data_IF_668640944547
#
_entry.id   IF_668640944547
#
_cell.length_a   1.000
_cell.length_b   1.000
_cell.length_c   1.000
_cell.angle_alpha   90.00
_cell.angle_beta   90.00
_cell.angle_gamma   90.00
#
_symmetry.space_group_name_H-M   'P 1'
#
loop_
_entity.id
_entity.type
_entity.pdbx_description
1 polymer ?
#
# COMPACT_ATOMS: atom_id res chain seq x y z
N UNK A 1 6.39 -15.55 -20.23
CA UNK A 1 5.46 -15.32 -18.92
C UNK A 1 4.75 -16.49 -18.63
N UNK A 2 4.05 -17.54 -19.11
CA UNK A 2 3.47 -18.42 -18.64
C UNK A 2 4.21 -19.36 -18.19
N UNK A 3 5.75 -19.62 -18.06
CA UNK A 3 6.37 -20.28 -17.44
C UNK A 3 6.26 -19.85 -15.78
N UNK A 4 6.58 -18.33 -15.70
CA UNK A 4 6.80 -17.85 -14.56
C UNK A 4 5.51 -18.23 -13.38
N UNK A 5 4.21 -17.70 -14.30
CA UNK A 5 2.80 -18.37 -13.79
C UNK A 5 3.11 -19.56 -13.15
N UNK A 6 3.46 -20.52 -14.19
CA UNK A 6 3.39 -22.46 -13.35
C UNK A 6 3.76 -22.10 -12.55
N UNK A 7 5.40 -21.52 -12.43
CA UNK A 7 6.16 -22.10 -11.40
C UNK A 7 5.82 -21.16 -10.29
N UNK A 8 5.11 -19.93 -10.30
CA UNK A 8 4.38 -19.44 -8.63
C UNK A 8 3.15 -20.56 -8.70
N UNK A 9 2.27 -20.78 -9.44
CA UNK A 9 1.25 -22.03 -8.71
C UNK A 9 1.58 -22.95 -8.19
N UNK A 10 2.76 -23.47 -8.82
CA UNK A 10 3.47 -24.33 -7.90
C UNK A 10 3.75 -24.11 -6.47
N UNK A 11 4.22 -23.24 -6.55
CA UNK A 11 4.73 -23.15 -4.89
C UNK A 11 3.63 -22.19 -3.99
N UNK A 12 2.57 -21.63 -4.79
CA UNK A 12 1.77 -21.18 -4.11
C UNK A 12 0.67 -22.40 -3.58
N UNK A 13 0.59 -23.50 -4.52
CA UNK A 13 -0.18 -25.20 -3.59
C UNK A 13 0.96 -25.38 -2.42
N UNK A 14 2.27 -25.41 -2.69
CA UNK A 14 3.11 -25.82 -1.92
C UNK A 14 2.98 -25.44 -0.31
N UNK A 15 3.14 -24.19 -0.27
CA UNK A 15 3.03 -24.08 0.29
C UNK A 15 1.64 -23.75 1.39
N UNK A 16 0.73 -23.17 0.74
CA UNK A 16 -0.82 -23.61 1.17
C UNK A 16 -1.29 -25.33 2.00
N UNK A 17 -0.75 -26.17 1.20
CA UNK A 17 -0.61 -27.84 1.06
C UNK A 17 -0.19 -27.52 2.76
N UNK A 18 1.08 -26.84 2.67
CA UNK A 18 2.31 -26.92 4.52
C UNK A 18 1.06 -26.49 5.52
N UNK A 19 0.54 -25.48 5.29
CA UNK A 19 0.11 -24.32 6.36
C UNK A 19 -1.37 -25.19 6.77
N UNK A 20 -2.15 -25.76 5.67
CA UNK A 20 -3.55 -26.27 5.94
C UNK A 20 -3.02 -28.20 6.72
N UNK A 21 -1.97 -28.11 6.35
CA UNK A 21 -1.20 -30.29 6.94
C UNK A 21 -1.30 -29.12 8.74
N UNK A 22 -0.78 -27.79 9.13
CA UNK A 22 -0.77 -27.44 10.49
C UNK A 22 -2.16 -27.71 11.23
N UNK A 23 -3.57 -27.90 10.40
CA UNK A 23 -4.83 -27.52 11.20
C UNK A 23 -5.53 -29.02 10.47
N UNK A 24 -5.40 -29.88 9.91
CA UNK A 24 -5.84 -30.66 9.04
C UNK A 24 -5.16 -32.18 9.19
N UNK A 25 -5.54 -33.08 9.55
CA UNK A 25 -4.42 -34.77 10.41
C UNK A 25 -4.69 -35.39 8.72
N UNK A 26 -5.72 -34.80 7.97
CA UNK A 26 -5.76 -36.13 6.66
C UNK A 26 -5.27 -35.25 5.55
N UNK A 27 -4.21 -35.51 4.75
CA UNK A 27 -3.61 -35.20 3.89
C UNK A 27 -4.75 -35.10 2.39
N UNK A 28 -5.54 -36.26 1.86
CA UNK A 28 -6.43 -36.31 1.22
C UNK A 28 -7.22 -35.31 1.34
N UNK A 29 -7.92 -34.75 2.29
CA UNK A 29 -8.84 -33.26 2.59
C UNK A 29 -7.93 -32.47 2.17
N UNK A 30 -7.13 -32.57 2.21
CA UNK A 30 -6.03 -30.98 2.66
C UNK A 30 -5.64 -30.85 0.89
N UNK A 31 -5.78 -32.01 0.07
CA UNK A 31 -5.62 -31.69 -1.09
C UNK A 31 -6.55 -31.46 -2.07
N UNK A 32 -7.28 -31.93 -1.48
CA UNK A 32 -9.39 -31.61 -2.33
C UNK A 32 -9.43 -29.91 -1.72
N UNK A 33 -8.85 -29.36 -0.61
CA UNK A 33 -9.38 -28.17 -0.36
C UNK A 33 -8.35 -27.24 -0.98
N UNK A 34 -7.13 -27.39 -1.17
CA UNK A 34 -6.05 -26.84 -1.58
C UNK A 34 -6.67 -26.57 -3.14
N UNK A 35 -7.28 -26.89 -4.08
CA UNK A 35 -7.27 -27.42 -5.29
C UNK A 35 -8.66 -26.46 -5.42
N UNK A 36 -9.45 -26.58 -4.52
CA UNK A 36 -11.02 -25.54 -4.45
C UNK A 36 -10.52 -23.90 -3.98
N UNK A 37 -9.65 -23.92 -3.05
CA UNK A 37 -9.12 -22.50 -2.81
C UNK A 37 -8.60 -22.10 -3.85
N UNK A 38 -7.51 -23.00 -4.76
CA UNK A 38 -7.18 -22.15 -5.47
C UNK A 38 -7.60 -21.91 -6.95
N UNK A 39 -8.14 -22.83 -7.13
CA UNK A 39 -8.98 -22.61 -8.57
C UNK A 39 -10.06 -21.50 -8.55
N UNK A 40 -11.36 -21.30 -7.16
CA UNK A 40 -11.62 -19.76 -7.21
C UNK A 40 -10.93 -18.86 -6.76
N UNK A 41 -9.96 -19.12 -6.63
CA UNK A 41 -9.17 -17.38 -5.87
C UNK A 41 -7.75 -17.03 -6.75
N UNK A 42 -7.39 -18.39 -7.89
CA UNK A 42 -6.19 -18.16 -8.56
C UNK A 42 -4.67 -18.33 -7.78
N UNK A 43 -4.67 -17.58 -6.79
CA UNK A 43 -3.23 -17.64 -5.92
C UNK A 43 -3.34 -17.44 -4.82
N UNK A 44 -2.32 -17.87 -3.82
CA UNK A 44 -2.09 -17.74 -2.26
C UNK A 44 -2.37 -16.12 -2.34
N UNK A 45 -1.34 -15.19 -2.86
CA UNK A 45 -2.53 -13.60 -2.45
C UNK A 45 -3.36 -13.20 -2.51
N UNK A 46 -4.64 -13.66 -3.17
CA UNK A 46 -5.74 -13.49 -3.56
C UNK A 46 -6.38 -14.31 -2.11
N UNK A 47 -6.40 -15.48 -1.97
CA UNK A 47 -6.84 -15.53 -0.28
C UNK A 47 -6.34 -15.27 0.69
N UNK A 48 -5.15 -14.67 0.82
CA UNK A 48 -4.70 -13.56 1.93
C UNK A 48 -5.25 -12.19 2.19
N UNK A 49 -6.06 -11.88 1.00
CA UNK A 49 -6.73 -10.65 1.02
C UNK A 49 -8.30 -10.81 1.08
N UNK A 50 -8.70 -12.72 1.00
CA UNK A 50 -10.14 -12.51 1.29
C UNK A 50 -10.54 -12.43 2.90
N UNK A 51 -11.80 -11.94 2.85
CA UNK A 51 -12.49 -11.22 4.30
C UNK A 51 -12.09 -12.64 4.81
N UNK A 52 -12.91 -12.90 6.63
CA UNK A 52 -12.69 -13.55 7.54
C UNK A 52 -13.86 -14.46 7.21
N UNK A 53 -14.81 -13.46 7.18
CA UNK A 53 -16.37 -14.20 6.82
C UNK A 53 -16.19 -14.99 5.58
N UNK A 54 -15.61 -14.49 4.37
CA UNK A 54 -15.70 -15.39 3.64
C UNK A 54 -14.82 -16.51 3.39
N UNK A 55 -14.24 -16.72 4.03
CA UNK A 55 -12.94 -17.77 4.08
C UNK A 55 -13.96 -18.48 5.47
N UNK A 56 -14.36 -18.63 6.10
CA UNK A 56 -15.32 -19.32 6.91
C UNK A 56 -16.50 -19.89 6.24
N UNK A 57 -16.69 -19.45 5.07
CA UNK A 57 -17.75 -20.15 4.36
C UNK A 57 -17.51 -21.06 3.05
N UNK A 58 -15.66 -21.16 3.31
CA UNK A 58 -15.70 -22.15 2.41
C UNK A 58 -15.39 -23.61 3.72
N UNK A 59 -16.03 -25.00 2.76
CA UNK A 59 -16.39 -25.88 2.93
C UNK A 59 -15.01 -26.42 3.10
N UNK A 60 -14.70 -27.21 4.80
CA UNK A 60 -13.50 -27.92 5.12
C UNK A 60 -12.55 -27.00 5.95
N UNK A 61 -12.95 -25.59 5.45
CA UNK A 61 -11.88 -24.61 5.94
C UNK A 61 -11.69 -24.64 7.27
N UNK A 62 -10.81 -25.27 8.23
CA UNK A 62 -11.17 -24.75 9.75
C UNK A 62 -10.64 -23.39 9.86
N UNK A 63 -11.55 -22.82 10.75
CA UNK A 63 -11.83 -21.30 11.47
C UNK A 63 -10.50 -20.85 11.85
N UNK A 64 -9.69 -21.90 12.42
CA UNK A 64 -8.06 -20.85 12.65
C UNK A 64 -7.16 -20.65 11.24
N UNK A 65 -7.34 -21.99 10.70
CA UNK A 65 -6.84 -21.61 9.20
C UNK A 65 -6.96 -20.50 8.62
N UNK A 66 -8.52 -20.10 8.31
CA UNK A 66 -9.34 -19.41 8.14
C UNK A 66 -8.81 -17.96 8.76
N UNK A 67 -8.85 -17.35 9.56
CA UNK A 67 -8.08 -16.74 10.49
C UNK A 67 -6.99 -16.26 9.99
N UNK A 68 -5.78 -17.08 10.25
CA UNK A 68 -4.34 -17.32 9.67
C UNK A 68 -4.65 -16.45 8.18
N UNK A 69 -4.84 -17.21 7.17
CA UNK A 69 -5.32 -16.60 6.66
C UNK A 69 -5.63 -14.92 6.49
N UNK A 70 -6.55 -14.57 6.43
CA UNK A 70 -7.15 -13.49 6.21
C UNK A 70 -6.16 -12.34 7.28
N UNK A 71 -5.79 -13.05 8.23
CA UNK A 71 -4.32 -11.41 8.75
C UNK A 71 -2.45 -12.36 8.60
N UNK A 72 -3.02 -12.76 7.68
CA UNK A 72 -1.29 -13.43 6.60
C UNK A 72 -0.52 -11.62 6.63
N UNK A 73 -1.52 -10.89 5.61
CA UNK A 73 -0.79 -10.07 4.62
C UNK A 73 -0.77 -8.76 5.72
N UNK A 74 -2.08 -8.56 7.08
CA UNK A 74 -1.39 -7.72 7.84
C UNK A 74 -0.13 -7.88 8.78
N UNK A 75 0.32 -9.22 9.30
CA UNK A 75 1.74 -9.84 9.63
C UNK A 75 2.61 -9.33 9.22
N UNK A 76 2.57 -9.67 7.92
CA UNK A 76 4.03 -9.19 7.11
C UNK A 76 4.01 -7.76 6.78
N UNK A 77 3.02 -6.91 6.64
CA UNK A 77 2.82 -5.53 6.93
C UNK A 77 3.27 -4.72 8.04
N UNK A 78 3.20 -5.82 8.78
CA UNK A 78 3.47 -5.52 10.53
C UNK A 78 4.87 -5.32 10.33
N UNK A 79 5.68 -6.64 10.48
CA UNK A 79 6.85 -6.80 9.94
C UNK A 79 7.74 -6.04 9.45
N UNK A 80 7.21 -5.70 8.31
CA UNK A 80 8.23 -4.47 7.29
C UNK A 80 8.47 -2.93 8.09
N UNK A 81 7.00 -2.86 8.72
CA UNK A 81 6.78 -1.74 9.01
C UNK A 81 7.54 -1.06 10.29
N UNK A 82 8.17 -2.49 11.07
CA UNK A 82 9.09 -2.80 12.34
C UNK A 82 9.75 -1.90 12.33
N UNK A 83 10.89 -2.09 11.55
CA UNK A 83 11.99 -1.98 10.54
C UNK A 83 12.35 -0.80 10.44
N UNK A 84 10.67 -0.25 10.28
CA UNK A 84 10.80 1.84 9.50
C UNK A 84 10.72 2.19 10.75
N UNK A 85 9.94 1.44 12.02
CA UNK A 85 9.37 2.35 12.76
C UNK A 85 10.41 3.55 13.43
N UNK A 86 9.78 4.91 13.94
CA UNK A 86 10.35 5.74 14.53
C UNK A 86 11.32 6.27 13.58
N UNK A 87 11.67 6.51 12.29
CA UNK A 87 12.59 6.52 11.70
C UNK A 87 11.62 7.94 10.84
N UNK A 88 12.58 9.29 10.49
CA UNK A 88 11.02 10.48 9.60
C UNK A 88 11.25 9.52 8.35
N UNK A 89 10.05 9.83 7.32
CA UNK A 89 9.92 10.16 6.12
C UNK A 89 10.52 11.51 5.09
N UNK A 90 11.96 11.50 5.75
CA UNK A 90 12.53 12.79 5.39
C UNK A 90 13.60 12.36 4.09
N UNK A 91 13.33 10.98 2.64
CA UNK A 91 14.10 10.92 1.88
C UNK A 91 13.30 10.50 1.23
N UNK A 92 13.08 10.01 -0.14
CA UNK A 92 12.53 9.44 -1.12
C UNK A 92 12.37 7.79 -0.90
N UNK A 93 14.13 7.37 -0.65
CA UNK A 93 14.02 6.10 -0.70
C UNK A 93 13.40 5.87 0.98
N UNK A 94 13.12 6.37 1.50
CA UNK A 94 12.21 5.90 2.79
C UNK A 94 10.95 6.18 2.72
N UNK A 95 10.30 7.23 2.36
CA UNK A 95 8.92 7.11 2.07
C UNK A 95 8.80 6.29 1.24
N UNK A 96 9.73 5.50 -0.27
CA UNK A 96 9.14 4.60 -0.67
C UNK A 96 9.15 3.15 -0.51
N UNK A 97 10.32 3.19 0.55
CA UNK A 97 10.36 1.92 1.19
C UNK A 97 8.95 1.62 2.14
N UNK A 98 8.59 2.77 2.62
CA UNK A 98 7.34 2.90 3.66
C UNK A 98 6.23 2.35 2.96
N UNK A 99 6.28 3.29 1.66
CA UNK A 99 4.67 2.86 1.02
C UNK A 99 4.90 1.19 -0.14
N UNK A 100 5.96 0.78 0.00
CA UNK A 100 6.23 -0.62 -0.68
C UNK A 100 5.90 -1.63 0.56
N UNK A 101 6.34 -1.51 1.51
CA UNK A 101 5.93 -2.31 3.00
C UNK A 101 4.40 -2.11 3.51
N UNK A 102 3.52 -1.09 2.93
CA UNK A 102 2.30 -1.21 3.28
C UNK A 102 1.36 -1.31 2.17
N UNK A 103 1.95 -1.83 0.75
CA UNK A 103 1.66 -1.16 -0.43
C UNK A 103 1.18 -3.06 -1.27
N UNK A 104 3.13 -3.42 -1.62
CA UNK A 104 3.47 -4.14 -2.55
C UNK A 104 3.14 -5.39 -2.52
N UNK A 105 2.19 -6.08 -1.49
CA UNK A 105 0.92 -7.28 -1.45
C UNK A 105 -0.21 -7.16 -1.89
N UNK A 106 -0.64 -5.71 -2.22
CA UNK A 106 -2.37 -5.48 -2.59
C UNK A 106 -2.49 -5.85 -4.30
N UNK A 107 -3.37 -6.52 -4.10
CA UNK A 107 -3.44 -6.72 -5.49
C UNK A 107 -4.47 -6.22 -6.27
N UNK A 108 -5.14 -5.07 -5.26
CA UNK A 108 -6.51 -3.99 -5.38
C UNK A 108 -5.46 -2.75 -5.65
N UNK A 109 -5.78 -1.73 -6.54
CA UNK A 109 -5.56 -0.67 -6.29
C UNK A 109 -5.76 0.18 -5.30
N UNK A 110 -5.38 0.45 -4.38
CA UNK A 110 -5.54 1.39 -2.94
C UNK A 110 -4.73 3.16 -3.34
N UNK A 111 -5.10 3.70 -2.41
CA UNK A 111 -4.13 5.07 -1.76
C UNK A 111 -4.15 5.00 -0.49
N UNK A 112 -3.06 5.22 0.12
CA UNK A 112 -2.61 5.48 1.27
C UNK A 112 -2.21 7.20 1.50
N UNK A 113 -2.60 7.41 2.29
CA UNK A 113 -2.36 9.06 3.05
C UNK A 113 -1.76 8.94 3.96
N UNK A 114 -0.77 8.98 3.97
CA UNK A 114 0.65 9.21 5.53
C UNK A 114 0.10 10.54 5.92
N UNK A 115 -0.16 11.39 6.95
CA UNK A 115 0.32 12.09 7.71
C UNK A 115 1.29 12.40 8.86
N UNK A 116 1.77 13.31 8.59
CA UNK A 116 3.22 13.46 9.01
C UNK A 116 3.41 14.25 9.84
N UNK A 117 4.52 14.65 11.46
CA UNK A 117 4.21 15.72 12.18
C UNK A 117 5.60 16.66 11.60
N UNK A 118 6.10 17.65 12.33
CA UNK A 118 6.95 18.46 11.88
C UNK A 118 8.26 17.72 12.40
N UNK A 119 8.30 16.13 12.43
CA UNK A 119 9.81 16.17 12.45
C UNK A 119 9.73 14.54 11.20
N UNK A 120 8.57 15.35 10.30
CA UNK A 120 8.14 13.40 9.45
C UNK A 120 7.86 12.73 10.07
N UNK A 121 7.82 12.46 10.99
CA UNK A 121 7.23 11.01 11.80
C UNK A 121 5.68 11.08 11.42
N UNK A 122 5.33 9.55 10.51
CA UNK A 122 3.69 9.02 10.64
C UNK A 122 2.98 9.45 11.87
N UNK A 123 2.29 10.29 12.06
CA UNK A 123 0.71 10.15 12.68
C UNK A 123 0.13 9.30 12.75
N UNK A 124 -0.64 9.26 11.43
CA UNK A 124 -1.89 8.32 10.83
C UNK A 124 -1.40 7.98 9.21
N UNK A 125 -2.27 6.95 8.89
CA UNK A 125 -2.36 6.35 7.78
C UNK A 125 -3.50 6.22 7.34
N UNK A 126 -4.27 6.58 6.62
CA UNK A 126 -5.61 6.77 6.10
C UNK A 126 -5.52 6.22 4.75
N UNK A 127 -6.36 4.83 4.69
CA UNK A 127 -6.47 4.01 3.27
C UNK A 127 -7.79 4.83 2.74
N UNK A 128 -7.73 4.79 1.58
CA UNK A 128 -8.92 5.58 0.51
C UNK A 128 -8.92 4.16 -0.51
N UNK A 129 -10.14 3.83 -0.87
CA UNK A 129 -10.56 2.61 -2.18
C UNK A 129 -10.76 1.32 -1.14
N UNK A 130 -12.67 0.95 -1.64
CA UNK A 130 -12.62 -0.07 -1.05
C UNK A 130 -12.65 -1.28 -1.76
N UNK A 131 -12.55 -2.11 -1.35
CA UNK A 131 -12.35 -3.77 -2.19
C UNK A 131 -13.52 -4.47 -3.27
N UNK A 132 -14.96 -3.77 -3.03
CA UNK A 132 -15.99 -3.80 -3.99
C UNK A 132 -16.40 -2.82 -4.84
N UNK A 133 -15.93 -2.80 -5.93
CA UNK A 133 -16.40 -1.94 -7.63
C UNK A 133 -17.04 -1.13 -7.26
N UNK A 134 -16.15 0.24 -6.49
CA UNK A 134 -16.71 1.23 -7.03
C UNK A 134 -15.36 2.03 -6.73
N UNK A 135 -14.55 2.69 -7.88
CA UNK A 135 -13.56 3.59 -7.77
C UNK A 135 -13.74 4.36 -6.55
N UNK A 136 -13.13 4.71 -5.60
CA UNK A 136 -13.53 5.47 -4.23
C UNK A 136 -12.54 6.37 -4.65
N UNK A 137 -13.34 7.52 -5.64
CA UNK A 137 -11.93 8.95 -6.17
C UNK A 137 -11.66 9.65 -4.90
N UNK A 138 -10.29 9.47 -4.74
CA UNK A 138 -9.91 10.57 -3.86
C UNK A 138 -10.43 12.12 -4.17
N UNK A 139 -10.85 12.47 -3.53
CA UNK A 139 -11.10 13.85 -3.47
C UNK A 139 -10.17 14.34 -2.70
N UNK A 140 -9.79 15.68 -3.11
CA UNK A 140 -8.65 16.55 -2.56
C UNK A 140 -9.57 17.25 -0.98
N UNK A 141 -10.40 17.56 -0.96
CA UNK A 141 -11.39 17.93 0.45
C UNK A 141 -11.66 16.70 1.38
N UNK A 142 -11.33 15.18 0.80
CA UNK A 142 -11.55 14.28 1.83
C UNK A 142 -9.96 14.22 2.22
N UNK A 143 -8.99 14.43 1.61
CA UNK A 143 -7.43 14.27 1.78
C UNK A 143 -7.29 15.47 3.04
N UNK A 144 -7.46 16.84 2.66
CA UNK A 144 -7.81 17.49 3.47
C UNK A 144 -7.84 17.65 4.56
N UNK A 145 -9.32 16.90 4.55
CA UNK A 145 -9.99 16.71 6.06
C UNK A 145 -9.55 15.82 6.78
N UNK A 146 -8.56 14.61 6.33
CA UNK A 146 -8.10 13.36 6.80
C UNK A 146 -6.79 13.99 7.49
N UNK A 147 -5.88 15.22 6.85
CA UNK A 147 -4.85 15.44 7.04
C UNK A 147 -5.17 16.46 8.58
N UNK A 148 -5.89 17.65 8.10
CA UNK A 148 -6.36 18.39 9.38
C UNK A 148 -6.96 17.54 10.36
N UNK A 149 -7.79 16.55 10.49
CA UNK A 149 -7.75 15.24 11.57
C UNK A 149 -7.17 15.07 12.59
N UNK A 150 -5.62 14.52 11.30
CA UNK A 150 -4.83 14.08 12.26
C UNK A 150 -3.91 15.00 12.54
N UNK A 151 -3.58 16.45 12.57
CA UNK A 151 -3.03 17.55 13.23
C UNK A 151 -1.56 17.37 12.20
N UNK A 152 -1.90 17.06 11.11
CA UNK A 152 -0.76 16.87 10.41
C UNK A 152 0.22 18.72 10.06
N UNK A 153 1.22 18.33 9.98
CA UNK A 153 2.31 19.13 9.66
C UNK A 153 2.90 19.40 8.08
N UNK A 154 2.88 18.14 7.40
CA UNK A 154 2.88 17.83 6.17
C UNK A 154 2.08 16.47 6.20
N UNK A 155 2.14 15.97 4.29
CA UNK A 155 1.29 14.77 4.08
C UNK A 155 2.80 14.15 3.10
N UNK A 156 2.28 12.67 2.92
CA UNK A 156 2.49 11.90 1.56
C UNK A 156 1.36 11.20 1.27
N UNK A 157 0.92 10.71 -0.01
CA UNK A 157 0.37 10.13 -0.48
C UNK A 157 0.98 9.35 -1.68
N UNK A 158 0.37 7.82 -1.51
CA UNK A 158 1.03 6.74 -2.48
C UNK A 158 -0.29 5.93 -2.91
N UNK A 159 -0.02 5.09 -3.67
CA UNK A 159 -0.97 4.51 -4.73
C UNK A 159 -0.12 3.09 -4.94
N UNK A 160 -0.74 1.89 -5.84
CA UNK A 160 -0.42 1.01 -5.72
C UNK A 160 -0.54 0.61 -7.24
N UNK A 161 0.13 -0.16 -7.99
CA UNK A 161 -0.29 -0.59 -9.65
C UNK A 161 -0.19 -2.13 -9.70
N UNK A 162 -1.07 -2.65 -9.24
CA UNK A 162 -1.17 -4.10 -9.23
C UNK A 162 -1.17 -5.23 -10.33
N UNK A 163 -0.79 -4.04 -11.63
CA UNK A 163 -0.40 -3.96 -13.35
C UNK A 163 1.33 -4.57 -13.00
N UNK A 164 1.79 -3.78 -11.97
CA UNK A 164 3.42 -3.94 -12.21
C UNK A 164 3.72 -2.63 -12.87
N UNK A 165 3.01 -1.87 -13.71
CA UNK A 165 2.86 -0.79 -14.23
C UNK A 165 3.97 0.72 -13.57
N UNK A 166 5.26 0.71 -14.14
CA UNK A 166 5.74 2.05 -13.10
C UNK A 166 5.75 3.10 -13.32
N UNK A 167 4.55 3.54 -14.58
CA UNK A 167 4.53 4.85 -15.08
C UNK A 167 2.89 5.38 -14.80
N UNK A 168 2.94 6.22 -14.13
CA UNK A 168 1.76 7.42 -13.60
C UNK A 168 0.89 7.33 -14.69
N UNK A 169 -0.42 7.63 -14.40
CA UNK A 169 -1.31 7.71 -15.13
C UNK A 169 -1.18 9.47 -15.42
N UNK A 170 -1.93 9.44 -16.42
CA UNK A 170 -2.71 11.28 -16.44
C UNK A 170 -3.24 11.65 -15.26
N UNK A 171 -4.49 10.58 -14.84
CA UNK A 171 -4.99 10.71 -13.53
C UNK A 171 -4.44 10.87 -12.64
N UNK A 172 -3.45 10.12 -12.34
CA UNK A 172 -2.63 10.53 -11.09
C UNK A 172 -1.78 11.74 -11.39
N UNK A 173 -1.06 11.97 -12.22
CA UNK A 173 -0.47 13.82 -12.24
C UNK A 173 -1.44 14.66 -12.20
N UNK A 174 -2.95 14.68 -12.51
CA UNK A 174 -3.80 15.41 -12.31
C UNK A 174 -4.16 15.52 -10.77
N UNK A 175 -4.35 14.40 -10.61
CA UNK A 175 -4.65 14.40 -8.71
C UNK A 175 -4.06 15.01 -8.25
N UNK A 176 -2.01 14.60 -8.42
CA UNK A 176 -1.32 15.21 -7.53
C UNK A 176 -1.12 16.58 -7.46
N UNK A 177 -1.39 17.18 -8.75
CA UNK A 177 -1.53 18.86 -8.98
C UNK A 177 -2.78 19.44 -7.91
N UNK A 178 -4.17 19.28 -8.03
CA UNK A 178 -5.09 19.32 -7.34
C UNK A 178 -4.98 19.14 -5.68
N UNK A 179 -4.39 18.23 -5.35
CA UNK A 179 -3.90 17.78 -3.75
C UNK A 179 -2.58 19.11 -3.46
N UNK A 180 -2.21 19.34 -4.23
CA UNK A 180 -1.04 19.88 -4.09
C UNK A 180 -1.48 21.80 -3.98
N UNK A 181 -2.20 22.10 -4.62
CA UNK A 181 -2.82 23.15 -4.38
C UNK A 181 -3.82 23.02 -3.29
N UNK A 182 -4.59 22.10 -3.12
CA UNK A 182 -5.55 22.35 -1.94
C UNK A 182 -5.03 22.22 -0.20
N UNK A 183 -4.08 21.27 0.02
CA UNK A 183 -3.13 21.32 0.85
C UNK A 183 -2.39 22.34 1.10
N UNK A 184 -1.35 22.91 0.20
CA UNK A 184 -0.87 24.65 -0.04
C UNK A 184 -1.88 25.67 0.48
N UNK A 185 -2.74 25.78 0.04
CA UNK A 185 -4.05 26.41 0.61
C UNK A 185 -4.11 26.52 2.55
N UNK A 186 -3.69 25.03 2.67
CA UNK A 186 -4.22 25.38 3.74
C UNK A 186 -2.87 25.02 5.10
N UNK A 187 -1.87 25.41 4.20
CA UNK A 187 -0.31 25.25 5.02
C UNK A 187 0.20 24.11 5.07
N UNK A 188 -0.47 22.85 4.47
CA UNK A 188 -0.32 21.37 5.12
C UNK A 188 0.58 21.00 3.34
N UNK A 189 1.96 21.03 3.01
CA UNK A 189 2.31 20.48 2.12
C UNK A 189 2.30 18.90 1.94
N UNK A 190 2.19 18.85 0.60
CA UNK A 190 2.59 17.34 -0.25
C UNK A 190 3.90 17.54 -0.55
N UNK A 191 4.57 16.28 0.07
CA UNK A 191 5.75 16.16 -0.10
C UNK A 191 6.43 15.58 -1.20
N UNK A 192 5.58 14.08 -1.42
CA UNK A 192 5.81 13.55 -2.35
C UNK A 192 4.57 12.53 -2.50
N UNK A 193 4.37 12.34 -4.14
CA UNK A 193 3.23 11.25 -4.38
C UNK A 193 3.99 9.74 -4.86
N UNK A 194 3.95 8.94 -4.21
CA UNK A 194 4.76 7.15 -4.17
C UNK A 194 4.00 6.24 -5.13
N UNK A 195 4.28 6.08 -6.06
CA UNK A 195 3.97 4.96 -7.05
C UNK A 195 4.27 3.84 -6.60
N UNK A 196 3.49 2.43 -6.02
CA UNK A 196 3.97 1.15 -5.61
C UNK A 196 3.85 0.28 -6.65
N UNK A 197 4.70 -0.20 -7.72
CA UNK A 197 4.84 -1.17 -8.85
C UNK A 197 5.83 -2.29 -8.69
N UNK A 198 5.33 -3.53 -9.10
CA UNK A 198 6.69 -4.27 -8.39
C UNK A 198 6.95 -5.13 -7.01
N UNK A 199 6.71 -4.77 -6.15
CA UNK A 199 7.12 -4.54 -4.64
C UNK A 199 8.46 -3.21 -4.21
N UNK A 200 8.19 -2.32 -5.42
CA UNK A 200 8.96 -1.44 -5.18
C UNK A 200 8.29 0.36 -5.15
N UNK A 201 8.37 1.19 -3.92
CA UNK A 201 8.08 2.54 -4.31
C UNK A 201 9.22 3.40 -5.31
N UNK A 202 8.48 4.32 -5.71
CA UNK A 202 8.46 5.28 -7.12
C UNK A 202 8.11 6.41 -6.70
N UNK A 203 9.10 7.32 -6.33
CA UNK A 203 9.07 8.80 -6.05
C UNK A 203 8.53 9.61 -7.37
N UNK A 204 7.08 10.02 -7.52
CA UNK A 204 6.76 11.02 -8.83
C UNK A 204 7.16 12.38 -8.69
N UNK A 205 8.00 12.81 -7.86
CA UNK A 205 8.66 14.23 -7.07
C UNK A 205 10.11 13.43 -7.91
N UNK A 206 10.91 12.70 -7.79
CA UNK A 206 12.09 12.07 -7.97
C UNK A 206 11.93 12.26 -9.87
N UNK A 207 10.54 11.73 -10.35
CA UNK A 207 10.68 11.87 -11.96
C UNK A 207 9.82 13.12 -12.30
N UNK A 208 10.13 13.44 -11.50
CA UNK A 208 10.29 15.88 -12.32
C UNK A 208 8.43 15.81 -12.33
N UNK A 209 8.21 14.76 -11.77
CA UNK A 209 6.08 15.39 -11.95
C UNK A 209 5.60 16.64 -11.51
N UNK A 210 6.57 17.26 -10.45
CA UNK A 210 6.40 18.36 -9.42
C UNK A 210 7.54 19.00 -10.00
N UNK A 211 6.35 20.70 -10.49
CA UNK A 211 7.12 21.56 -10.94
C UNK A 211 7.71 22.56 -9.75
N UNK A 212 9.08 22.95 -9.72
CA UNK A 212 9.31 23.36 -8.77
C UNK A 212 9.34 24.97 -8.22
N UNK A 213 8.34 25.57 -8.98
CA UNK A 213 7.74 26.79 -8.77
C UNK A 213 6.32 26.71 -7.31
N UNK A 214 6.00 25.58 -7.24
CA UNK A 214 4.88 24.80 -6.51
C UNK A 214 5.14 24.70 -5.31
N UNK A 215 6.69 24.25 -4.76
CA UNK A 215 6.96 24.40 -3.27
C UNK A 215 7.32 25.86 -2.26
N UNK A 216 6.86 26.99 -2.83
CA UNK A 216 6.82 28.16 -1.92
C UNK A 216 5.92 28.34 -0.49
N UNK A 217 6.44 27.45 0.49
CA UNK A 217 5.59 27.04 1.43
C UNK A 217 5.36 28.95 1.76
N UNK A 218 4.59 29.32 1.34
CA UNK A 218 4.08 30.98 2.45
C UNK A 218 3.86 30.83 3.89
N UNK A 219 5.09 30.07 4.75
CA UNK A 219 4.95 29.51 6.11
C UNK A 219 6.60 29.63 6.13
N UNK A 220 6.79 29.65 7.21
CA UNK A 220 8.70 28.80 7.80
C UNK A 220 8.58 27.16 7.30
N UNK A 221 9.09 27.39 6.41
CA UNK A 221 9.43 25.78 5.49
C UNK A 221 9.85 24.78 7.05
N UNK A 222 9.10 23.34 7.10
CA UNK A 222 9.87 22.95 8.29
C UNK A 222 11.07 22.56 7.66
N UNK A 223 12.42 22.75 8.44
CA UNK A 223 13.82 22.46 8.49
C UNK A 223 13.96 20.99 7.89
N UNK A 224 13.59 19.83 8.09
CA UNK A 224 13.60 18.48 7.32
C UNK A 224 13.19 18.84 5.73
N UNK A 225 12.29 19.60 5.01
CA UNK A 225 11.82 19.67 4.05
C UNK A 225 12.96 20.07 2.85
N UNK A 226 14.00 20.89 3.53
CA UNK A 226 14.76 21.72 2.93
C UNK A 226 15.93 20.36 2.11
N UNK A 227 16.10 19.34 3.39
CA UNK A 227 17.17 18.03 3.06
C UNK A 227 16.22 17.17 1.60
N UNK A 228 15.04 17.34 1.71
CA UNK A 228 14.19 16.15 1.03
C UNK A 228 14.42 16.91 -0.77
N UNK A 229 14.63 18.39 -0.75
CA UNK A 229 14.72 19.17 -2.22
C UNK A 229 16.33 19.02 -2.47
N UNK A 230 17.20 19.20 -1.76
CA UNK A 230 18.67 18.61 -1.83
C UNK A 230 19.15 17.79 -2.47
N UNK A 231 18.32 16.69 -2.11
CA UNK A 231 19.00 15.21 -3.00
C UNK A 231 18.29 15.43 -4.37
N UNK A 232 19.17 16.29 -4.81
CA UNK A 232 19.13 15.64 -6.47
C UNK A 232 20.61 14.86 -6.98
N UNK A 233 20.60 13.92 -7.20
CA UNK A 233 21.29 12.78 -8.17
C UNK A 233 22.29 13.83 -8.56
#
# INVERSE_FOLDING_TARGET
MQALAARRMVKDRELLTQLLLCFIDEPEKVDALVENLLNRRGSLCYLCETSLDQLNKVEGLPPNAAFLLANFQGILTAERLSLLEHKPLSTAERAEAYFAAHMALLLHEKTLLVSLNERLLPLAVHTFGSGHVDRTVITPPGVLAAALRAGASAVLIGHNHPSGSVVPSVADVEVTKELIDVLSGAGIPLIDHILVANGQGISLRAMGIFEEEQWVCQGPCVPPLAKWIAVKP
#
